data_IF_763474933328
#
_entry.id   IF_763474933328
#
_cell.length_a   1.000
_cell.length_b   1.000
_cell.length_c   1.000
_cell.angle_alpha   90.00
_cell.angle_beta   90.00
_cell.angle_gamma   90.00
#
_symmetry.space_group_name_H-M   'P 1'
#
loop_
_entity.id
_entity.type
_entity.pdbx_description
1 polymer ?
#
# COMPACT_ATOMS: atom_id res chain seq x y z
N UNK A 1 5.66 -5.01 23.04
CA UNK A 1 4.82 -4.08 22.46
C UNK A 1 5.20 -3.85 20.86
N UNK A 2 4.38 -4.71 20.10
CA UNK A 2 5.32 -4.05 18.51
C UNK A 2 4.89 -2.87 18.46
N UNK A 3 5.58 -1.91 18.10
CA UNK A 3 5.48 -0.39 17.73
C UNK A 3 5.39 0.04 16.35
N UNK A 4 4.81 -0.47 15.41
CA UNK A 4 4.71 0.10 14.00
C UNK A 4 4.64 0.81 13.49
N UNK A 5 3.97 2.06 13.79
CA UNK A 5 4.57 3.67 13.75
C UNK A 5 3.64 4.87 14.58
N UNK A 6 4.69 5.98 14.24
CA UNK A 6 4.16 7.05 14.54
C UNK A 6 4.09 7.96 13.77
N UNK A 7 3.35 8.50 13.31
CA UNK A 7 2.70 9.88 12.40
C UNK A 7 2.86 11.37 13.10
N UNK A 8 3.43 12.05 12.68
CA UNK A 8 3.09 13.66 13.23
C UNK A 8 1.68 14.10 12.98
N UNK A 9 1.33 15.15 13.31
CA UNK A 9 0.07 15.62 12.55
C UNK A 9 0.49 17.50 12.71
N UNK A 10 -0.44 18.20 12.69
CA UNK A 10 0.04 19.78 13.22
C UNK A 10 0.11 19.98 14.01
N UNK A 11 -0.44 18.58 15.48
CA UNK A 11 -0.64 19.27 17.21
C UNK A 11 -0.28 18.00 18.04
N UNK A 12 0.05 16.72 17.38
CA UNK A 12 0.36 15.34 17.98
C UNK A 12 0.49 14.95 17.16
N UNK A 13 1.41 13.65 18.04
CA UNK A 13 2.07 12.02 17.43
C UNK A 13 0.44 10.68 17.85
N UNK A 14 0.26 10.80 16.43
CA UNK A 14 -0.72 9.21 16.25
C UNK A 14 0.17 8.00 16.49
N UNK A 15 -0.33 7.03 17.44
CA UNK A 15 0.67 5.82 17.72
C UNK A 15 -0.34 4.51 17.64
N UNK A 16 0.35 4.04 16.85
CA UNK A 16 -0.43 2.44 16.50
C UNK A 16 0.53 1.39 16.93
N UNK A 17 -0.27 0.44 17.41
CA UNK A 17 0.16 -1.06 17.65
C UNK A 17 -0.06 -1.82 16.74
N UNK A 18 1.11 -2.92 16.62
CA UNK A 18 0.24 -4.25 15.39
C UNK A 18 -0.63 -5.49 16.15
N UNK A 19 -0.76 -5.47 17.42
CA UNK A 19 -1.54 -6.76 18.52
C UNK A 19 -2.86 -6.86 18.29
N UNK A 20 -3.56 -6.94 16.97
CA UNK A 20 -4.99 -6.96 16.45
C UNK A 20 -4.66 -7.36 14.43
N UNK A 21 -5.51 -8.11 14.36
CA UNK A 21 -5.97 -8.11 13.14
C UNK A 21 -6.57 -6.72 12.08
N UNK A 22 -6.31 -6.26 12.94
CA UNK A 22 -6.80 -4.86 13.02
C UNK A 22 -6.20 -3.72 13.52
N UNK A 23 -5.09 -2.34 12.52
CA UNK A 23 -4.31 -1.27 13.14
C UNK A 23 -5.20 -0.57 13.70
N UNK A 24 -4.44 -0.65 15.21
CA UNK A 24 -5.81 0.12 16.11
C UNK A 24 -4.79 1.34 16.56
N UNK A 25 -6.07 2.66 16.55
CA UNK A 25 -4.87 3.79 17.11
C UNK A 25 -5.01 3.45 18.17
N UNK A 26 -3.77 3.40 19.05
CA UNK A 26 -3.41 3.08 20.19
C UNK A 26 -3.09 4.89 21.33
N UNK A 27 -3.03 5.52 20.68
CA UNK A 27 -2.78 6.78 21.47
C UNK A 27 -2.69 8.09 20.65
N UNK A 28 -3.27 9.24 20.90
CA UNK A 28 -2.86 10.36 20.39
C UNK A 28 -2.04 11.04 21.45
N UNK A 29 -0.79 11.45 20.94
CA UNK A 29 0.38 12.28 21.76
C UNK A 29 0.53 13.49 22.00
N UNK A 30 0.28 14.73 22.30
CA UNK A 30 0.07 16.05 22.41
C UNK A 30 1.86 17.06 22.44
N UNK A 31 2.06 17.46 21.30
CA UNK A 31 3.47 18.17 21.29
C UNK A 31 3.46 19.05 22.92
N UNK A 32 4.41 18.33 23.45
CA UNK A 32 5.21 19.10 24.39
C UNK A 32 6.20 19.79 23.97
N UNK A 33 7.00 19.55 22.91
CA UNK A 33 7.95 20.38 22.25
C UNK A 33 7.85 20.96 21.08
N UNK A 34 7.97 21.86 19.84
CA UNK A 34 8.00 22.10 18.85
C UNK A 34 8.59 20.70 18.10
N UNK A 35 7.71 20.26 16.95
CA UNK A 35 8.09 19.16 16.16
C UNK A 35 9.76 19.26 15.27
N UNK A 36 9.85 20.51 15.02
CA UNK A 36 11.42 20.77 14.63
C UNK A 36 12.28 19.99 15.12
N UNK A 37 12.19 20.55 16.19
CA UNK A 37 13.78 20.12 17.21
C UNK A 37 13.54 18.02 17.43
N UNK A 38 12.98 17.90 16.64
CA UNK A 38 13.23 16.34 16.76
C UNK A 38 14.03 15.83 15.64
N UNK A 39 15.52 15.46 15.46
CA UNK A 39 16.45 15.38 14.72
C UNK A 39 16.92 14.05 14.41
N UNK A 40 16.73 12.88 15.71
CA UNK A 40 17.44 11.36 15.57
C UNK A 40 15.83 10.63 16.19
N UNK A 41 15.65 9.33 16.41
CA UNK A 41 15.21 8.53 16.71
C UNK A 41 15.94 7.35 17.10
N UNK A 42 15.44 6.96 18.34
CA UNK A 42 16.02 6.22 19.00
C UNK A 42 15.78 4.80 19.10
N UNK A 43 15.81 3.62 19.17
CA UNK A 43 15.07 2.27 19.78
C UNK A 43 15.84 1.70 20.37
N UNK A 44 15.44 1.15 21.96
CA UNK A 44 16.45 0.69 23.07
C UNK A 44 15.06 -0.32 23.68
N UNK A 45 16.42 -1.10 24.62
CA UNK A 45 15.59 -1.87 25.07
C UNK A 45 15.37 -3.40 24.41
N UNK A 46 14.87 -4.32 25.31
CA UNK A 46 14.74 -6.00 25.31
C UNK A 46 13.84 -5.75 23.75
N UNK A 47 14.22 -5.45 22.53
CA UNK A 47 13.35 -6.16 20.94
C UNK A 47 14.36 -6.48 20.22
N UNK A 48 14.10 -7.15 18.99
CA UNK A 48 13.94 -7.77 17.71
C UNK A 48 13.47 -6.15 16.91
N UNK A 49 14.46 -5.58 16.06
CA UNK A 49 14.36 -4.37 15.36
C UNK A 49 14.27 -5.14 13.32
N UNK A 50 13.29 -5.76 12.96
CA UNK A 50 13.17 -5.98 11.58
C UNK A 50 13.62 -4.76 10.99
N UNK A 51 12.77 -4.38 11.29
CA UNK A 51 12.72 -3.27 9.76
C UNK A 51 12.33 -1.33 10.36
N UNK A 52 12.93 -0.96 10.13
CA UNK A 52 12.64 0.59 10.09
C UNK A 52 12.78 1.53 8.80
N UNK A 53 11.76 2.43 9.08
CA UNK A 53 11.26 3.19 7.97
C UNK A 53 11.47 4.54 8.42
N UNK A 54 11.70 5.71 8.04
CA UNK A 54 10.89 6.97 8.15
C UNK A 54 10.57 7.83 7.00
N UNK A 55 9.71 9.02 6.76
CA UNK A 55 9.44 9.38 5.61
C UNK A 55 7.59 9.44 5.17
N UNK A 56 7.55 9.73 3.98
CA UNK A 56 6.31 9.53 3.34
C UNK A 56 5.31 10.80 3.86
N UNK A 57 4.49 11.55 2.65
CA UNK A 57 3.89 12.78 2.79
C UNK A 57 2.79 11.81 2.87
N UNK A 58 1.39 12.66 2.99
CA UNK A 58 -0.26 12.57 1.71
C UNK A 58 0.14 12.75 0.59
N UNK A 59 -0.81 11.39 -0.33
CA UNK A 59 0.03 11.85 -1.18
C UNK A 59 -1.74 11.83 -1.62
N UNK A 60 -1.90 12.80 -3.05
CA UNK A 60 -3.44 13.26 -2.94
C UNK A 60 -3.52 12.38 -3.92
N UNK A 61 -5.16 11.72 -3.53
CA UNK A 61 -5.72 10.61 -4.47
C UNK A 61 -7.03 11.32 -5.38
N UNK A 62 -6.92 11.38 -6.84
CA UNK A 62 -6.66 10.35 -7.28
C UNK A 62 -5.18 10.92 -7.62
N UNK A 63 -4.09 9.66 -7.32
CA UNK A 63 -2.60 9.97 -7.71
C UNK A 63 -2.10 9.03 -8.52
N UNK A 64 -1.08 9.59 -9.71
CA UNK A 64 -0.64 8.96 -10.86
C UNK A 64 1.11 9.59 -10.66
N UNK A 65 2.02 8.73 -11.11
CA UNK A 65 3.31 8.94 -10.84
C UNK A 65 3.89 7.67 -12.03
N UNK A 66 5.10 7.94 -12.51
CA UNK A 66 6.21 7.26 -13.38
C UNK A 66 6.73 6.36 -12.25
N UNK A 67 7.70 5.21 -12.39
CA UNK A 67 8.52 4.51 -11.66
C UNK A 67 9.36 4.56 -12.28
N UNK A 68 10.11 5.18 -11.76
CA UNK A 68 11.90 5.69 -12.22
C UNK A 68 12.68 4.91 -11.91
N UNK A 69 13.49 4.95 -12.52
CA UNK A 69 15.11 3.47 -12.81
C UNK A 69 14.19 2.45 -13.42
N UNK A 70 14.08 2.68 -14.02
CA UNK A 70 13.74 1.57 -15.28
C UNK A 70 12.42 0.81 -14.67
N UNK A 71 11.25 0.90 -14.24
CA UNK A 71 10.00 0.58 -14.09
C UNK A 71 10.19 -0.59 -12.46
N UNK A 72 9.22 -1.11 -12.47
CA UNK A 72 8.83 -2.39 -11.46
C UNK A 72 9.32 -3.31 -12.28
N UNK A 73 10.50 -3.84 -12.16
CA UNK A 73 11.27 -4.94 -13.13
C UNK A 73 11.16 -6.25 -11.93
N UNK A 74 11.01 -7.34 -12.78
CA UNK A 74 11.65 -8.60 -12.00
C UNK A 74 11.92 -8.38 -11.17
N UNK A 75 11.83 -9.15 -9.66
CA UNK A 75 13.20 -8.58 -8.64
C UNK A 75 12.59 -8.01 -7.61
N UNK A 76 11.58 -6.94 -7.82
CA UNK A 76 11.58 -5.21 -7.48
C UNK A 76 10.29 -5.39 -7.37
N UNK A 77 10.12 -4.53 -6.17
CA UNK A 77 8.24 -4.05 -5.75
C UNK A 77 8.07 -2.49 -5.18
N UNK A 78 7.04 -2.80 -4.88
CA UNK A 78 6.16 -1.32 -5.13
C UNK A 78 5.39 -1.83 -3.71
N UNK A 79 6.02 -0.89 -2.55
CA UNK A 79 5.19 -0.97 -1.05
C UNK A 79 4.30 0.27 -0.96
N UNK A 80 3.13 0.19 -0.83
CA UNK A 80 2.30 1.04 -0.74
C UNK A 80 1.48 1.25 1.04
N UNK A 81 1.23 1.91 1.75
CA UNK A 81 0.88 2.07 3.25
C UNK A 81 -0.36 3.14 2.69
N UNK A 82 -1.57 2.79 3.31
CA UNK A 82 -2.87 3.39 2.87
C UNK A 82 -3.88 3.40 4.21
N UNK A 83 -4.82 4.06 4.33
CA UNK A 83 -5.85 3.82 4.81
C UNK A 83 -7.16 3.73 3.98
N UNK A 84 -7.97 2.84 3.96
CA UNK A 84 -9.36 2.84 3.30
C UNK A 84 -10.09 3.85 4.09
N UNK A 85 -11.35 4.86 3.64
CA UNK A 85 -12.10 5.89 4.07
C UNK A 85 -12.80 5.29 5.07
N UNK A 86 -13.28 5.80 5.79
CA UNK A 86 -14.27 4.76 6.89
C UNK A 86 -15.75 4.91 6.40
N UNK A 87 -15.93 5.48 4.92
CA UNK A 87 -17.41 4.91 4.32
C UNK A 87 -17.01 4.91 3.09
N UNK A 88 -15.49 3.62 2.72
CA UNK A 88 -15.12 3.56 1.43
C UNK A 88 -15.96 2.37 1.27
N UNK A 89 -16.18 2.55 -0.34
CA UNK A 89 -16.92 1.42 -1.01
C UNK A 89 -15.78 0.86 -2.04
N UNK A 90 -14.97 1.24 -2.55
CA UNK A 90 -14.07 0.80 -3.16
C UNK A 90 -12.74 1.91 -3.34
N UNK A 91 -11.55 1.46 -3.52
CA UNK A 91 -10.21 1.71 -4.09
C UNK A 91 -9.30 0.95 -4.93
N UNK A 92 -8.83 1.75 -5.90
CA UNK A 92 -7.97 0.86 -6.67
C UNK A 92 -6.83 1.44 -7.01
N UNK A 93 -5.79 0.40 -7.34
CA UNK A 93 -4.04 0.55 -7.30
C UNK A 93 -3.73 0.34 -8.76
N UNK A 94 -3.49 0.50 -10.02
CA UNK A 94 -3.13 0.49 -11.29
C UNK A 94 -1.75 0.23 -11.44
N UNK A 95 -1.33 -0.72 -12.18
CA UNK A 95 -0.06 -0.65 -12.32
C UNK A 95 -0.06 -0.93 -13.81
N UNK A 96 0.49 0.19 -14.51
CA UNK A 96 0.33 0.54 -15.90
C UNK A 96 2.00 0.47 -16.81
N UNK A 97 1.85 -0.03 -17.76
CA UNK A 97 2.79 -0.09 -18.80
C UNK A 97 2.88 1.66 -19.94
N UNK A 98 3.64 2.08 -20.40
CA UNK A 98 3.93 2.82 -21.61
C UNK A 98 2.73 3.58 -22.04
N UNK A 99 2.40 2.31 -22.97
CA UNK A 99 1.15 2.40 -23.61
C UNK A 99 0.20 2.71 -22.82
N UNK A 100 -0.10 2.77 -21.46
CA UNK A 100 -1.54 3.04 -20.91
C UNK A 100 -2.30 1.83 -20.33
N UNK A 101 -1.75 0.24 -20.76
CA UNK A 101 -2.62 -0.54 -20.93
C UNK A 101 -2.07 -0.87 -19.01
N UNK A 102 -3.33 -1.54 -18.70
CA UNK A 102 -3.22 -1.89 -16.41
C UNK A 102 -2.67 -3.50 -16.73
N UNK A 103 -1.50 -3.73 -16.95
CA UNK A 103 -1.35 -4.64 -16.40
C UNK A 103 -1.81 -5.89 -15.00
N UNK A 104 -1.76 -4.71 -13.86
CA UNK A 104 -2.87 -5.39 -12.83
C UNK A 104 -3.56 -4.07 -12.15
N UNK A 105 -4.78 -4.29 -12.33
CA UNK A 105 -5.90 -3.48 -11.61
C UNK A 105 -6.20 -4.34 -10.24
N UNK A 106 -6.02 -3.68 -9.35
CA UNK A 106 -5.80 -4.27 -7.90
C UNK A 106 -6.95 -3.54 -6.96
N UNK A 107 -8.09 -3.81 -6.78
CA UNK A 107 -9.09 -3.27 -6.62
C UNK A 107 -10.41 -4.06 -5.59
N UNK A 108 -9.60 -3.51 -4.27
CA UNK A 108 -10.77 -3.57 -2.85
C UNK A 108 -12.17 -3.55 -3.33
N UNK A 109 -13.12 -4.04 -2.91
CA UNK A 109 -14.65 -3.69 -3.15
C UNK A 109 -15.39 -3.83 -1.90
N UNK A 110 -15.02 -3.20 -0.58
CA UNK A 110 -16.39 -3.26 0.72
C UNK A 110 -17.48 -3.68 0.39
N UNK A 111 -18.20 -3.40 -1.11
CA UNK A 111 -19.86 -3.37 -0.89
C UNK A 111 -19.77 -4.91 -1.52
N UNK A 112 -18.47 -5.55 -2.34
CA UNK A 112 -18.93 -6.87 -2.35
C UNK A 112 -18.06 -7.65 -1.14
N UNK A 113 -17.10 -7.35 -0.45
CA UNK A 113 -16.09 -8.18 0.10
C UNK A 113 -15.82 -8.84 -0.82
N UNK A 114 -14.48 -8.18 -1.79
CA UNK A 114 -13.36 -8.89 -2.54
C UNK A 114 -12.64 -8.28 -2.88
N UNK A 115 -11.56 -8.83 -3.58
CA UNK A 115 -10.35 -7.98 -3.73
C UNK A 115 -10.60 -8.35 -5.43
N UNK A 116 -11.24 -7.46 -6.46
CA UNK A 116 -10.94 -7.99 -7.52
C UNK A 116 -9.26 -7.20 -8.39
N UNK A 117 -9.11 -8.83 -9.17
CA UNK A 117 -7.79 -8.47 -10.03
C UNK A 117 -8.14 -8.60 -11.29
N UNK A 118 -7.50 -7.77 -12.28
CA UNK A 118 -7.79 -8.11 -13.75
C UNK A 118 -6.68 -7.34 -14.38
N UNK A 119 -6.60 -7.37 -15.41
CA UNK A 119 -5.88 -6.50 -16.43
C UNK A 119 -6.70 -5.79 -17.52
N UNK A 120 -6.57 -4.70 -18.04
CA UNK A 120 -6.74 -4.26 -19.16
C UNK A 120 -5.77 -3.87 -20.16
N UNK A 121 -6.01 -4.63 -21.28
CA UNK A 121 -5.08 -4.38 -22.52
C UNK A 121 -5.44 -3.98 -23.85
N UNK A 122 -5.22 -3.33 -24.54
CA UNK A 122 -5.81 -2.58 -25.45
C UNK A 122 -7.00 -2.70 -25.69
N UNK A 123 -7.20 -2.00 -24.19
CA UNK A 123 -8.92 -0.74 -24.06
C UNK A 123 -10.05 -2.31 -23.26
N UNK A 124 -9.35 -3.48 -23.27
CA UNK A 124 -10.22 -4.30 -23.06
C UNK A 124 -10.15 -5.32 -21.66
N UNK A 125 -11.14 -5.38 -20.96
CA UNK A 125 -10.70 -6.10 -19.60
C UNK A 125 -10.72 -7.53 -19.44
N UNK A 126 -9.54 -8.21 -19.21
CA UNK A 126 -9.65 -9.68 -19.23
C UNK A 126 -10.82 -10.21 -18.05
N UNK A 127 -10.58 -11.92 -17.96
CA UNK A 127 -11.36 -12.64 -16.81
C UNK A 127 -11.20 -11.77 -15.41
N UNK A 128 -11.85 -11.59 -14.86
CA UNK A 128 -11.61 -11.10 -13.42
C UNK A 128 -11.21 -12.25 -12.41
N UNK A 129 -10.43 -12.18 -11.53
CA UNK A 129 -10.32 -13.04 -10.50
C UNK A 129 -10.68 -12.67 -9.07
N UNK A 130 -11.37 -13.16 -8.46
CA UNK A 130 -11.86 -12.56 -7.05
C UNK A 130 -12.04 -13.51 -5.78
N UNK A 131 -11.06 -14.35 -5.82
CA UNK A 131 -11.10 -15.48 -4.88
C UNK A 131 -9.95 -14.89 -3.23
N UNK A 132 -10.25 -15.13 -2.75
CA UNK A 132 -9.76 -15.08 -0.94
C UNK A 132 -10.68 -13.43 -0.39
N UNK A 133 -10.84 -13.83 0.83
CA UNK A 133 -11.72 -12.97 1.81
C UNK A 133 -10.89 -11.28 1.33
N UNK A 134 -11.94 -10.00 1.30
CA UNK A 134 -10.95 -8.82 1.91
C UNK A 134 -9.99 -8.92 3.14
N UNK A 135 -9.22 -8.67 2.93
CA UNK A 135 -7.96 -8.69 3.82
C UNK A 135 -7.99 -6.93 4.68
N UNK A 136 -8.97 -6.10 3.99
CA UNK A 136 -8.55 -4.75 4.19
C UNK A 136 -9.97 -4.34 5.08
N UNK A 137 -9.86 -3.44 6.08
CA UNK A 137 -10.55 -2.67 6.88
C UNK A 137 -10.73 -1.47 6.57
N UNK A 138 -11.85 -0.64 7.15
CA UNK A 138 -12.41 0.16 6.78
C UNK A 138 -11.92 1.33 8.05
N UNK A 139 -11.53 2.58 7.60
CA UNK A 139 -10.85 3.57 8.98
C UNK A 139 -9.61 2.63 10.03
N UNK A 140 -8.92 1.53 8.98
CA UNK A 140 -7.48 0.99 9.23
C UNK A 140 -6.59 0.96 8.29
N UNK A 141 -5.27 1.21 9.18
CA UNK A 141 -4.60 1.30 8.44
C UNK A 141 -3.91 -0.14 7.88
N UNK A 142 -3.08 -0.30 6.19
CA UNK A 142 -2.64 -1.10 5.40
C UNK A 142 -1.62 -1.08 5.00
N UNK A 143 -0.78 -2.60 5.17
CA UNK A 143 0.50 -2.27 4.09
C UNK A 143 0.13 -3.23 3.05
N UNK A 144 0.22 -2.83 1.76
CA UNK A 144 0.34 -3.29 0.74
C UNK A 144 1.38 -3.68 -0.26
N UNK A 145 1.76 -4.87 -0.66
CA UNK A 145 3.16 -5.05 -1.30
C UNK A 145 3.26 -6.37 -2.78
N UNK A 146 3.24 -5.32 -3.77
CA UNK A 146 3.37 -5.90 -4.75
C UNK A 146 4.74 -6.12 -5.36
N UNK A 147 4.87 -7.15 -5.08
CA UNK A 147 6.77 -7.97 -5.56
C UNK A 147 6.29 -8.61 -6.70
N UNK A 148 6.82 -8.36 -8.01
CA UNK A 148 7.03 -8.58 -9.22
C UNK A 148 8.34 -9.70 -9.38
N UNK A 149 7.93 -10.95 -10.04
CA UNK A 149 8.82 -11.97 -9.94
C UNK A 149 8.25 -12.20 -11.85
N UNK A 150 9.21 -13.54 -12.54
CA UNK A 150 8.84 -13.33 -13.44
C UNK A 150 7.73 -14.17 -14.00
N UNK A 151 6.99 -14.76 -13.18
CA UNK A 151 5.49 -15.43 -14.34
C UNK A 151 4.37 -14.83 -13.07
N UNK A 152 4.85 -13.92 -12.01
CA UNK A 152 3.06 -13.51 -11.53
C UNK A 152 3.63 -12.26 -10.82
N UNK A 153 2.69 -11.23 -10.39
CA UNK A 153 3.27 -10.46 -9.04
C UNK A 153 2.37 -10.93 -7.61
N UNK A 154 3.41 -11.13 -6.73
CA UNK A 154 3.01 -11.60 -5.23
C UNK A 154 2.41 -10.58 -5.25
N UNK A 155 1.07 -10.47 -4.47
CA UNK A 155 0.61 -9.20 -3.55
C UNK A 155 0.52 -10.04 -2.14
N UNK A 156 0.80 -9.19 -1.17
CA UNK A 156 1.19 -9.24 0.31
C UNK A 156 -0.11 -8.15 0.99
N UNK A 157 -0.54 -8.22 1.65
CA UNK A 157 -1.37 -7.43 2.45
C UNK A 157 -0.94 -7.47 4.39
N UNK A 158 -0.27 -6.36 4.92
CA UNK A 158 -0.18 -6.36 6.47
C UNK A 158 0.75 -7.72 6.92
N UNK A 159 1.66 -8.04 5.71
CA UNK A 159 2.65 -8.99 6.02
C UNK A 159 2.27 -10.34 5.28
N UNK A 160 0.91 -10.71 5.10
CA UNK A 160 1.00 -12.23 4.79
C UNK A 160 0.26 -11.90 3.37
N UNK A 161 0.87 -13.25 3.12
CA UNK A 161 0.65 -13.55 1.33
C UNK A 161 -0.93 -13.59 1.33
N UNK A 162 -1.41 -12.87 0.08
CA UNK A 162 -3.26 -12.80 0.10
C UNK A 162 -3.33 -13.10 -1.63
N UNK A 163 -2.85 -12.91 -2.70
CA UNK A 163 -2.69 -13.44 -3.75
C UNK A 163 -1.70 -14.01 -4.38
N UNK A 164 -1.95 -14.88 -5.77
CA UNK A 164 -0.80 -14.36 -6.96
C UNK A 164 -1.49 -14.21 -8.12
N UNK A 165 -1.14 -13.20 -8.73
CA UNK A 165 -1.76 -13.12 -10.02
C UNK A 165 -0.81 -12.98 -11.13
N UNK A 166 -1.02 -14.57 -12.29
CA UNK A 166 -0.16 -14.75 -13.36
C UNK A 166 0.41 -13.25 -14.72
N UNK A 167 0.85 -13.58 -14.64
CA UNK A 167 0.99 -12.33 -16.09
C UNK A 167 0.48 -12.41 -16.88
N UNK A 168 -0.20 -11.37 -17.96
CA UNK A 168 -1.00 -11.61 -18.45
C UNK A 168 -0.42 -10.98 -20.04
N UNK A 169 0.93 -10.62 -19.80
CA UNK A 169 1.80 -9.81 -20.78
C UNK A 169 3.06 -10.01 -20.17
N UNK A 170 3.78 -8.88 -20.63
CA UNK A 170 5.58 -8.64 -20.34
C UNK A 170 5.26 -8.46 -18.95
N UNK A 171 6.43 -9.02 -18.20
CA UNK A 171 6.51 -8.21 -16.84
C UNK A 171 7.40 -7.11 -16.39
N UNK A 172 8.11 -6.91 -17.24
CA UNK A 172 9.27 -6.35 -17.64
C UNK A 172 9.19 -5.12 -18.04
N UNK A 173 7.83 -4.35 -18.61
CA UNK A 173 7.52 -2.35 -18.47
C UNK A 173 6.21 -2.14 -17.80
N UNK A 174 6.51 -2.51 -17.02
CA UNK A 174 5.95 -1.76 -15.45
C UNK A 174 6.20 -0.26 -15.25
N UNK A 175 6.13 0.51 -15.80
CA UNK A 175 6.42 2.22 -15.54
C UNK A 175 5.58 3.12 -14.68
N UNK A 176 4.27 2.59 -14.66
CA UNK A 176 2.99 3.54 -13.54
C UNK A 176 2.25 2.77 -12.81
N UNK A 177 2.34 3.75 -11.58
CA UNK A 177 1.00 3.55 -10.87
C UNK A 177 -0.10 4.56 -10.71
N UNK A 178 -1.39 3.87 -10.97
CA UNK A 178 -2.11 5.14 -10.61
C UNK A 178 -3.01 4.55 -9.62
N UNK A 179 -3.43 5.39 -8.18
CA UNK A 179 -4.49 5.19 -7.69
C UNK A 179 -5.58 6.27 -7.08
N UNK A 180 -6.43 5.24 -7.15
CA UNK A 180 -7.91 6.10 -7.30
C UNK A 180 -8.63 5.69 -5.83
N UNK A 181 -10.22 5.88 -5.95
CA UNK A 181 -11.44 5.75 -4.78
C UNK A 181 -11.22 6.14 -3.48
N UNK A 182 -12.19 5.65 -2.75
CA UNK A 182 -11.87 6.00 -1.48
C UNK A 182 -11.06 5.70 -0.56
N UNK A 183 -10.01 5.97 -0.20
CA UNK A 183 -8.73 5.62 0.27
C UNK A 183 -7.35 6.92 0.14
N UNK A 184 -6.80 7.36 1.93
CA UNK A 184 -5.67 7.90 2.09
C UNK A 184 -4.34 7.36 1.54
N UNK A 185 -3.41 7.97 0.96
CA UNK A 185 -2.18 7.27 0.92
C UNK A 185 -1.41 8.41 1.76
N UNK A 186 -0.43 7.24 2.65
CA UNK A 186 0.83 7.74 3.52
C UNK A 186 2.37 7.44 3.39
N UNK A 187 2.86 6.22 2.03
CA UNK A 187 3.50 6.05 1.93
C UNK A 187 3.63 5.35 0.43
N UNK A 188 4.12 5.71 -0.39
CA UNK A 188 4.59 4.84 -1.47
C UNK A 188 6.53 4.69 -1.69
N UNK A 189 6.92 3.81 -2.04
CA UNK A 189 8.39 3.12 -1.80
C UNK A 189 8.51 2.19 -2.83
N UNK A 190 9.60 2.10 -4.05
CA UNK A 190 9.79 0.97 -4.24
C UNK A 190 11.99 0.32 -3.85
N UNK A 191 10.99 -0.62 -4.04
CA UNK A 191 12.56 -1.41 -3.29
C UNK A 191 12.98 -2.55 -4.71
#
# INVERSE_FOLDING_TARGET
MDFRRIVPSSSFYHITTANTPATKEVKMFDYRVPLQWVTYVSIDGDTLIDHVQWGGKYYPVPYESGIVNGGLLPGKSLFITGMPDKRSKRFNVNLLRQNGDIILHFNPRFDEKVVVRNALIGGVWGKEEREGKIPFEKDKMFDLLFQNEDYAMQIFVNGERFATFAHRSQSNDIVGVQIQGDVEISGIQIQ
#
